data_IF_706722213227
#
_entry.id   IF_706722213227
#
_cell.length_a   1.000
_cell.length_b   1.000
_cell.length_c   1.000
_cell.angle_alpha   90.00
_cell.angle_beta   90.00
_cell.angle_gamma   90.00
#
_symmetry.space_group_name_H-M   'P 1'
#
loop_
_entity.id
_entity.type
_entity.pdbx_description
1 polymer ?
#
# COMPACT_ATOMS: atom_id res chain seq x y z
N UNK A 1 -32.83 41.69 26.61
CA UNK A 1 -31.45 41.99 26.52
C UNK A 1 -31.05 40.13 26.52
N UNK A 2 -31.59 39.58 25.41
CA UNK A 2 -31.31 38.21 25.82
C UNK A 2 -30.33 37.53 24.82
N UNK A 3 -29.05 36.85 25.43
CA UNK A 3 -28.64 36.19 24.50
C UNK A 3 -28.57 35.11 23.17
N UNK A 4 -28.71 35.73 22.25
CA UNK A 4 -28.73 34.30 21.11
C UNK A 4 -27.57 32.79 21.36
N UNK A 5 -27.75 31.99 21.98
CA UNK A 5 -26.57 31.03 21.55
C UNK A 5 -26.68 30.77 20.08
N UNK A 6 -25.76 30.78 19.50
CA UNK A 6 -25.66 30.50 17.96
C UNK A 6 -25.37 28.83 17.72
N UNK A 7 -25.91 28.64 16.72
CA UNK A 7 -26.40 27.49 16.10
C UNK A 7 -25.30 26.87 15.81
N UNK A 8 -24.79 25.81 16.58
CA UNK A 8 -23.56 24.68 16.42
C UNK A 8 -24.09 23.79 15.15
N UNK A 9 -23.57 23.89 13.65
CA UNK A 9 -24.47 23.32 12.96
C UNK A 9 -24.30 21.69 12.84
N UNK A 10 -25.57 21.46 12.37
CA UNK A 10 -25.72 19.91 12.55
C UNK A 10 -25.05 19.30 11.92
N UNK A 11 -24.24 18.56 12.14
CA UNK A 11 -23.59 17.68 11.95
C UNK A 11 -24.18 16.62 10.86
N UNK A 12 -24.42 16.79 9.43
CA UNK A 12 -25.16 15.33 8.96
C UNK A 12 -24.72 13.97 9.16
N UNK A 13 -25.86 13.81 9.90
CA UNK A 13 -25.85 12.17 10.42
C UNK A 13 -26.17 11.77 9.15
N UNK A 14 -25.78 10.82 8.33
CA UNK A 14 -26.33 10.38 7.17
C UNK A 14 -25.26 9.63 6.46
N UNK A 15 -24.21 9.23 6.88
CA UNK A 15 -22.98 7.98 6.28
C UNK A 15 -22.97 7.33 7.24
N UNK A 16 -23.46 6.02 7.73
CA UNK A 16 -23.57 4.80 8.62
C UNK A 16 -22.10 3.85 8.04
N UNK A 17 -21.38 4.08 6.80
CA UNK A 17 -20.24 3.84 6.86
C UNK A 17 -19.28 4.73 5.55
N UNK A 18 -18.45 5.47 6.65
CA UNK A 18 -17.44 6.29 5.92
C UNK A 18 -16.31 6.12 5.64
N UNK A 19 -15.77 6.37 4.65
CA UNK A 19 -14.31 6.04 4.56
C UNK A 19 -13.02 6.42 5.33
N UNK A 20 -12.20 5.38 5.48
CA UNK A 20 -10.96 5.92 6.36
C UNK A 20 -10.54 6.79 5.63
N UNK A 21 -9.82 7.99 6.50
CA UNK A 21 -9.07 9.78 6.15
C UNK A 21 -7.98 9.32 4.77
N UNK A 22 -7.54 8.22 5.03
CA UNK A 22 -6.64 8.21 3.80
C UNK A 22 -7.07 7.52 2.93
N UNK A 23 -8.35 6.71 2.61
CA UNK A 23 -9.19 6.76 1.19
C UNK A 23 -9.61 8.37 1.03
N UNK A 24 -10.74 8.91 1.90
CA UNK A 24 -10.72 10.09 1.60
C UNK A 24 -9.73 11.07 0.85
N UNK A 25 -8.58 11.16 1.60
CA UNK A 25 -7.14 11.86 0.66
C UNK A 25 -7.05 11.24 -0.75
N UNK A 26 -7.05 10.09 -0.67
CA UNK A 26 -6.41 9.38 -1.77
C UNK A 26 -7.60 9.68 -2.72
N UNK A 27 -9.04 9.96 -2.63
CA UNK A 27 -10.17 10.37 -3.90
C UNK A 27 -9.73 11.96 -4.16
N UNK A 28 -9.33 12.47 -2.72
CA UNK A 28 -9.86 13.92 -3.12
C UNK A 28 -8.28 14.40 -4.07
N UNK A 29 -7.38 13.59 -3.97
CA UNK A 29 -5.72 13.66 -4.77
C UNK A 29 -6.35 13.36 -5.99
N UNK A 30 -6.69 12.33 -6.78
CA UNK A 30 -7.15 11.83 -8.07
C UNK A 30 -7.81 13.12 -8.64
N UNK A 31 -9.30 13.51 -7.56
CA UNK A 31 -10.10 14.25 -8.25
C UNK A 31 -9.53 15.48 -8.58
N UNK A 32 -8.72 16.14 -7.91
CA UNK A 32 -8.03 16.90 -7.61
C UNK A 32 -7.03 17.20 -8.95
N UNK A 33 -6.37 16.09 -9.14
CA UNK A 33 -5.54 16.04 -10.31
C UNK A 33 -6.00 15.76 -11.50
N UNK A 34 -6.95 15.48 -11.70
CA UNK A 34 -8.28 15.73 -12.99
C UNK A 34 -9.06 16.98 -13.26
N UNK A 35 -9.56 17.47 -12.29
CA UNK A 35 -10.09 18.83 -12.29
C UNK A 35 -8.79 19.41 -12.82
N UNK A 36 -7.54 20.08 -12.49
CA UNK A 36 -6.21 20.55 -12.67
C UNK A 36 -5.81 20.21 -14.00
N UNK A 37 -6.31 18.72 -14.45
CA UNK A 37 -6.03 18.83 -15.98
C UNK A 37 -7.40 19.58 -16.67
N UNK A 38 -8.24 19.28 -16.52
CA UNK A 38 -10.07 20.05 -16.94
C UNK A 38 -9.30 20.98 -17.00
N UNK A 39 -9.07 21.96 -15.76
CA UNK A 39 -9.03 23.50 -16.18
C UNK A 39 -7.65 24.07 -17.16
N UNK A 40 -6.81 23.52 -16.96
CA UNK A 40 -5.73 23.99 -17.98
C UNK A 40 -6.27 23.31 -19.65
N UNK A 41 -7.28 22.48 -20.04
CA UNK A 41 -7.58 22.00 -21.04
C UNK A 41 -8.83 23.07 -21.55
N UNK A 42 -9.09 24.10 -20.55
CA UNK A 42 -10.76 24.88 -20.86
C UNK A 42 -11.77 24.53 -20.43
N UNK A 43 -11.83 23.35 -20.18
CA UNK A 43 -13.09 22.14 -20.43
C UNK A 43 -13.90 22.60 -18.77
N UNK A 44 -13.39 23.21 -17.88
CA UNK A 44 -13.66 24.12 -16.73
C UNK A 44 -13.15 24.90 -16.45
N UNK A 45 -13.86 26.18 -15.93
CA UNK A 45 -13.42 27.58 -15.20
C UNK A 45 -13.09 27.62 -13.98
N UNK A 46 -12.95 26.79 -13.50
CA UNK A 46 -12.30 26.44 -11.43
C UNK A 46 -12.19 25.14 -11.38
N UNK A 47 -10.98 24.44 -10.64
CA UNK A 47 -11.02 23.31 -9.96
C UNK A 47 -11.18 23.56 -8.49
N UNK A 48 -12.35 22.87 -8.57
CA UNK A 48 -13.40 23.12 -7.46
C UNK A 48 -12.82 22.07 -5.77
N UNK A 49 -11.75 21.13 -6.47
CA UNK A 49 -11.35 20.27 -5.42
C UNK A 49 -10.42 20.91 -4.61
N UNK A 50 -9.56 21.89 -5.42
CA UNK A 50 -8.55 22.53 -4.82
C UNK A 50 -8.82 23.18 -3.62
N UNK A 51 -10.00 23.82 -3.15
CA UNK A 51 -10.78 24.98 -2.56
C UNK A 51 -11.19 23.64 -0.92
N UNK A 52 -11.45 22.46 -1.70
CA UNK A 52 -12.05 21.29 -0.97
C UNK A 52 -10.81 21.35 0.40
N UNK A 53 -10.77 21.46 1.78
CA UNK A 53 -10.04 21.12 3.02
C UNK A 53 -9.64 20.19 3.54
N UNK A 54 -8.17 19.35 3.18
CA UNK A 54 -7.97 17.91 3.12
C UNK A 54 -8.04 17.18 4.43
N UNK A 55 -8.24 16.17 4.37
CA UNK A 55 -8.92 15.34 5.83
C UNK A 55 -7.56 15.09 6.81
N UNK A 56 -7.67 15.56 8.35
CA UNK A 56 -6.88 15.39 9.07
C UNK A 56 -6.67 13.71 9.34
N UNK A 57 -5.55 13.42 8.86
CA UNK A 57 -5.27 11.97 9.04
C UNK A 57 -4.42 11.83 10.55
N UNK A 58 -5.03 11.61 11.51
CA UNK A 58 -3.79 10.94 12.62
C UNK A 58 -3.20 9.63 11.74
N UNK A 59 -1.92 10.04 11.42
CA UNK A 59 -0.73 8.74 11.27
C UNK A 59 -0.82 7.90 11.97
N UNK A 60 -1.09 6.57 12.33
CA UNK A 60 -0.61 5.66 13.13
C UNK A 60 0.28 5.25 13.18
N UNK A 61 1.51 5.52 14.07
CA UNK A 61 3.02 5.15 13.87
C UNK A 61 2.26 3.66 13.70
N UNK A 62 3.24 2.89 12.48
CA UNK A 62 3.41 1.28 12.42
C UNK A 62 3.84 0.91 13.88
N UNK A 63 3.42 -0.42 14.15
CA UNK A 63 4.36 -1.04 15.27
C UNK A 63 5.23 -2.10 14.81
N UNK A 64 6.84 -1.37 14.93
CA UNK A 64 7.64 -2.22 14.52
C UNK A 64 8.13 -3.08 15.65
N UNK A 65 9.01 -4.28 15.59
CA UNK A 65 9.34 -4.96 16.43
C UNK A 65 10.39 -4.55 17.15
N UNK A 66 10.58 -4.62 18.40
CA UNK A 66 11.89 -4.55 19.13
C UNK A 66 12.65 -5.85 18.82
N UNK A 67 13.97 -5.65 19.03
CA UNK A 67 14.98 -6.49 18.69
C UNK A 67 15.20 -8.14 19.56
N UNK A 68 14.51 -7.79 20.53
CA UNK A 68 13.79 -8.98 21.98
C UNK A 68 12.38 -9.69 20.81
N UNK A 69 11.80 -8.89 20.66
CA UNK A 69 10.23 -9.70 20.06
C UNK A 69 10.47 -9.89 18.60
N UNK A 70 11.65 -9.70 17.94
CA UNK A 70 12.17 -10.57 16.70
C UNK A 70 12.84 -11.52 16.58
N UNK A 71 13.74 -11.52 17.98
CA UNK A 71 14.14 -13.24 18.50
C UNK A 71 13.27 -14.00 18.95
N UNK A 72 12.04 -13.34 19.83
CA UNK A 72 11.02 -14.21 20.20
C UNK A 72 10.15 -14.63 19.04
N UNK A 73 9.71 -14.05 18.00
CA UNK A 73 9.48 -14.25 16.95
C UNK A 73 10.10 -15.42 15.90
N UNK A 74 11.24 -15.27 15.95
CA UNK A 74 12.19 -16.36 15.13
C UNK A 74 12.41 -17.58 16.25
N UNK A 75 12.55 -17.93 17.53
CA UNK A 75 12.15 -18.99 17.92
C UNK A 75 10.73 -19.43 17.86
N UNK A 76 9.70 -18.95 17.89
CA UNK A 76 8.76 -19.48 18.06
C UNK A 76 8.60 -19.75 16.55
N UNK A 77 9.13 -19.19 15.30
CA UNK A 77 9.05 -20.20 14.20
C UNK A 77 10.08 -20.90 13.66
N UNK A 78 10.75 -21.32 14.79
CA UNK A 78 11.91 -21.89 14.03
C UNK A 78 11.66 -23.08 13.27
N UNK A 79 10.72 -24.39 13.76
CA UNK A 79 10.52 -25.86 13.27
C UNK A 79 8.97 -25.22 12.65
N UNK A 80 8.66 -24.14 12.10
CA UNK A 80 7.10 -23.67 11.46
C UNK A 80 7.80 -24.08 10.05
N UNK A 81 6.90 -24.76 9.36
CA UNK A 81 7.22 -24.45 8.03
C UNK A 81 7.39 -22.65 7.45
N UNK A 82 6.57 -22.19 7.55
CA UNK A 82 7.06 -20.56 7.83
C UNK A 82 8.69 -20.03 7.72
N UNK A 83 9.31 -20.88 8.82
CA UNK A 83 10.25 -19.52 9.79
C UNK A 83 11.28 -19.36 8.38
N UNK A 84 11.87 -20.21 7.76
CA UNK A 84 12.49 -19.54 6.71
C UNK A 84 12.53 -18.36 5.98
N UNK A 85 11.10 -18.64 5.51
CA UNK A 85 10.61 -17.38 4.78
C UNK A 85 9.91 -15.81 6.21
N UNK A 86 9.83 -16.34 7.44
CA UNK A 86 10.18 -15.25 8.26
C UNK A 86 11.52 -14.88 8.56
N UNK A 87 12.26 -15.81 8.64
CA UNK A 87 13.87 -15.38 8.61
C UNK A 87 14.32 -14.34 7.32
N UNK A 88 14.04 -14.63 6.38
CA UNK A 88 14.33 -14.14 5.05
C UNK A 88 13.78 -12.61 5.49
N UNK A 89 12.14 -13.03 5.52
CA UNK A 89 11.47 -11.54 5.30
C UNK A 89 12.20 -10.29 6.44
N UNK A 90 12.71 -10.82 7.73
CA UNK A 90 13.33 -9.94 8.71
C UNK A 90 14.43 -9.33 8.17
N UNK A 91 15.20 -10.57 7.83
CA UNK A 91 17.20 -10.02 7.68
C UNK A 91 17.44 -9.25 6.06
N UNK A 92 16.02 -9.37 5.44
CA UNK A 92 16.81 -8.84 3.89
C UNK A 92 15.82 -8.15 3.74
N UNK A 93 14.62 -7.60 4.40
CA UNK A 93 13.29 -6.85 4.15
C UNK A 93 12.55 -6.82 3.68
N UNK A 94 12.11 -8.48 2.74
CA UNK A 94 11.51 -8.91 1.84
C UNK A 94 10.12 -8.45 1.49
N UNK A 95 9.64 -8.29 0.60
CA UNK A 95 8.11 -8.25 0.86
C UNK A 95 7.29 -9.47 0.56
N UNK A 96 6.68 -9.36 1.04
CA UNK A 96 5.47 -10.62 1.25
C UNK A 96 5.66 -11.20 -0.21
N UNK A 97 5.35 -10.70 -0.93
CA UNK A 97 5.73 -10.93 -2.09
C UNK A 97 6.66 -11.74 -2.78
N UNK A 98 7.32 -10.91 -2.72
CA UNK A 98 8.63 -11.73 -2.82
C UNK A 98 9.54 -12.71 -2.02
N UNK A 99 9.19 -12.26 -0.71
CA UNK A 99 9.05 -13.57 -0.56
C UNK A 99 8.63 -14.99 -0.63
N UNK A 100 7.69 -15.18 -1.51
CA UNK A 100 6.49 -16.16 -1.62
C UNK A 100 6.99 -16.03 -2.99
N UNK A 101 7.82 -15.06 -3.77
CA UNK A 101 8.30 -15.50 -5.53
C UNK A 101 10.08 -16.04 -5.33
N UNK A 102 10.57 -16.46 -4.32
CA UNK A 102 11.98 -17.14 -4.36
C UNK A 102 12.01 -18.22 -4.89
N UNK A 103 12.71 -18.84 -5.53
CA UNK A 103 13.25 -19.64 -6.69
C UNK A 103 14.50 -20.44 -6.04
N UNK A 104 14.97 -21.30 -6.15
CA UNK A 104 16.05 -21.84 -6.48
C UNK A 104 17.24 -21.11 -6.76
N UNK A 105 17.14 -21.27 -8.34
CA UNK A 105 18.57 -19.64 -9.01
C UNK A 105 18.15 -18.38 -8.66
N UNK A 106 17.29 -18.32 -7.15
CA UNK A 106 18.22 -17.03 -6.72
C UNK A 106 19.03 -16.99 -5.92
N UNK A 107 19.62 -18.19 -5.26
CA UNK A 107 20.34 -18.40 -4.28
C UNK A 107 21.90 -19.29 -5.00
N UNK A 108 22.78 -18.10 -4.86
CA UNK A 108 24.08 -18.43 -5.10
C UNK A 108 24.85 -18.56 -3.73
N UNK A 109 25.26 -20.12 -3.41
CA UNK A 109 25.84 -20.26 -1.81
C UNK A 109 27.80 -19.64 -2.11
N UNK A 110 28.09 -19.72 -3.70
CA UNK A 110 29.67 -19.58 -3.49
C UNK A 110 29.77 -17.92 -3.72
N UNK A 111 28.90 -17.06 -4.35
CA UNK A 111 28.87 -16.01 -4.06
C UNK A 111 28.32 -15.30 -2.97
N UNK A 112 27.27 -16.20 -1.78
CA UNK A 112 26.73 -15.48 -0.91
C UNK A 112 25.43 -14.16 -1.41
N UNK A 113 24.74 -14.60 -1.80
CA UNK A 113 23.87 -13.87 -2.44
C UNK A 113 22.92 -13.87 -2.55
N UNK A 114 21.50 -13.39 -3.20
CA UNK A 114 20.35 -14.11 -2.98
C UNK A 114 19.89 -12.96 -3.94
N UNK A 115 19.13 -13.11 -5.01
CA UNK A 115 18.62 -12.11 -6.19
C UNK A 115 17.38 -12.94 -6.04
N UNK A 116 16.60 -11.26 -5.35
CA UNK A 116 15.32 -11.10 -5.79
C UNK A 116 14.72 -11.07 -7.24
N UNK A 117 14.31 -12.19 -7.85
CA UNK A 117 13.95 -12.06 -9.07
C UNK A 117 12.54 -12.07 -9.83
N UNK A 118 11.53 -12.24 -9.04
CA UNK A 118 10.21 -12.70 -8.81
C UNK A 118 9.51 -12.43 -7.86
N UNK A 119 8.20 -11.81 -7.99
CA UNK A 119 7.30 -11.76 -6.85
C UNK A 119 5.56 -11.94 -6.65
N UNK A 120 5.10 -12.89 -6.32
CA UNK A 120 4.03 -13.19 -6.07
C UNK A 120 3.07 -12.19 -5.77
N UNK A 121 1.87 -11.71 -6.66
CA UNK A 121 1.24 -10.77 -7.22
C UNK A 121 -0.58 -11.79 -7.12
N UNK A 122 -0.95 -11.00 -5.95
CA UNK A 122 -2.67 -11.54 -5.92
C UNK A 122 -3.61 -10.25 -6.60
N UNK A 123 -4.06 -10.60 -7.78
CA UNK A 123 -5.02 -9.48 -8.67
C UNK A 123 -6.25 -9.99 -8.70
N UNK A 124 -7.10 -8.64 -8.92
CA UNK A 124 -8.79 -9.06 -9.22
C UNK A 124 -9.00 -9.65 -10.48
N UNK A 125 -9.51 -10.53 -10.49
CA UNK A 125 -9.85 -10.97 -11.88
C UNK A 125 -10.89 -9.97 -12.61
N UNK A 126 -11.08 -9.82 -13.98
CA UNK A 126 -11.83 -9.01 -14.84
C UNK A 126 -12.24 -9.95 -15.49
N UNK A 127 -12.70 -11.18 -15.30
CA UNK A 127 -13.20 -11.89 -16.69
C UNK A 127 -14.83 -12.15 -15.70
N UNK A 128 -15.93 -12.00 -16.15
CA UNK A 128 -16.99 -11.86 -16.08
C UNK A 128 -17.49 -13.89 -15.68
N UNK A 129 -17.05 -14.22 -16.24
CA UNK A 129 -17.18 -16.01 -15.91
C UNK A 129 -15.85 -16.83 -15.08
N UNK A 130 -15.37 -16.08 -14.66
CA UNK A 130 -14.34 -16.37 -13.43
C UNK A 130 -14.93 -16.72 -11.93
N UNK A 131 -14.54 -18.24 -12.03
CA UNK A 131 -14.98 -18.54 -10.45
C UNK A 131 -14.69 -18.05 -9.57
N UNK A 132 -13.52 -17.39 -9.91
CA UNK A 132 -12.80 -16.66 -8.53
C UNK A 132 -12.56 -15.55 -8.46
N UNK A 133 -13.03 -14.30 -7.49
CA UNK A 133 -12.52 -12.75 -7.69
C UNK A 133 -11.08 -12.32 -7.78
N UNK A 134 -10.19 -13.20 -7.28
CA UNK A 134 -8.62 -12.91 -7.40
C UNK A 134 -8.13 -14.41 -8.00
N UNK A 135 -6.84 -13.92 -9.28
CA UNK A 135 -6.11 -14.64 -9.65
C UNK A 135 -4.58 -14.65 -8.83
N UNK A 136 -3.97 -15.34 -8.51
CA UNK A 136 -2.04 -15.11 -8.36
C UNK A 136 -1.49 -15.43 -9.55
N UNK A 137 -0.57 -14.16 -9.59
CA UNK A 137 0.65 -13.81 -10.67
C UNK A 137 1.96 -14.11 -9.81
N UNK A 138 2.78 -14.86 -10.92
CA UNK A 138 4.04 -14.87 -10.29
C UNK A 138 4.72 -13.66 -11.20
N UNK A 139 5.50 -12.87 -11.35
CA UNK A 139 5.95 -11.61 -12.67
C UNK A 139 7.60 -11.83 -12.05
N UNK A 140 8.41 -11.28 -12.98
CA UNK A 140 9.66 -11.11 -12.41
C UNK A 140 9.75 -9.52 -11.89
N UNK A 141 10.44 -9.21 -10.82
CA UNK A 141 10.78 -7.73 -10.56
C UNK A 141 10.99 -6.70 -11.27
N UNK A 142 10.31 -5.66 -11.65
CA UNK A 142 11.01 -4.70 -12.81
C UNK A 142 11.52 -3.87 -12.16
N UNK A 143 13.25 -3.68 -12.06
CA UNK A 143 13.78 -2.65 -12.24
C UNK A 143 13.52 -1.49 -12.84
N UNK A 144 13.75 -0.23 -12.40
CA UNK A 144 13.52 1.06 -12.67
C UNK A 144 14.24 1.03 -14.31
N UNK A 145 12.70 1.22 -14.72
CA UNK A 145 13.67 2.17 -16.68
C UNK A 145 15.12 2.31 -16.60
N UNK A 146 15.34 3.21 -15.87
CA UNK A 146 16.58 3.95 -15.78
C UNK A 146 18.10 3.37 -14.63
N UNK A 147 17.97 2.02 -14.53
CA UNK A 147 18.94 1.19 -13.82
C UNK A 147 20.17 1.16 -14.76
N UNK A 148 20.20 1.21 -16.02
CA UNK A 148 21.52 0.71 -16.75
C UNK A 148 22.52 1.74 -17.06
N UNK A 149 22.54 2.92 -15.89
CA UNK A 149 23.23 3.84 -16.06
C UNK A 149 24.32 3.98 -14.58
N UNK A 150 24.07 2.83 -13.73
CA UNK A 150 25.23 2.96 -13.34
C UNK A 150 25.99 1.51 -13.36
N UNK A 151 27.05 2.16 -13.88
CA UNK A 151 28.42 1.13 -13.54
C UNK A 151 29.63 2.21 -13.43
#
# INVERSE_FOLDING_TARGET
>A
MGRLRSATGRTASGFERGYKGNSIRNMRAVLRKALSQAEREGLIVQNVAALSLPPRIRQSEGRTLTIDQAHTLLDAVAEHRLGLVVLLSLVFGLRRGEALGLVWDAFDPEAKTLRITHAVKRLKNRDANAETRTKIVISEVRLPSHAGHWR
#
